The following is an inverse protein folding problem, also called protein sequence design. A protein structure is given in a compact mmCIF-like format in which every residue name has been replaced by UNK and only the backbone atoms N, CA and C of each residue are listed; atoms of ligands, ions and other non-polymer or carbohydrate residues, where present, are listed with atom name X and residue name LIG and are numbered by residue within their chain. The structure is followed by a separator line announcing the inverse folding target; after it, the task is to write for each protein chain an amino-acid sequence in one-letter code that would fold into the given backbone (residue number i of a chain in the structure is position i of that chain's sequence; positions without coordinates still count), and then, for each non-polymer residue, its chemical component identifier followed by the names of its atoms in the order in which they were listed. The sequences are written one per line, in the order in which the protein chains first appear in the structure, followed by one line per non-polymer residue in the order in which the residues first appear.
data_IF_705880040086
#
_entry.id   IF_705880040086
#
_cell.length_a   1.000
_cell.length_b   1.000
_cell.length_c   1.000
_cell.angle_alpha   90.00
_cell.angle_beta   90.00
_cell.angle_gamma   90.00
#
_symmetry.space_group_name_H-M   'P 1'
#
loop_
_entity.id
_entity.type
_entity.pdbx_description
1 polymer ?
#
# COMPACT_ATOMS: atom_id res chain seq x y z
N UNK A 1 -11.69 -27.21 -12.15
CA UNK A 1 -11.21 -26.10 -10.81
C UNK A 1 -10.16 -26.06 -11.26
N UNK A 2 -10.42 -24.12 -11.46
CA UNK A 2 -9.41 -22.91 -11.49
C UNK A 2 -8.03 -23.60 -10.35
N UNK A 3 -6.86 -23.30 -11.14
CA UNK A 3 -5.70 -23.59 -10.33
C UNK A 3 -5.23 -22.81 -9.29
N UNK A 4 -5.27 -23.10 -8.20
CA UNK A 4 -5.17 -22.59 -6.72
C UNK A 4 -3.90 -21.84 -6.53
N UNK A 5 -3.56 -21.06 -5.58
CA UNK A 5 -1.99 -20.22 -5.33
C UNK A 5 -0.99 -21.74 -5.49
N UNK A 6 0.07 -20.76 -5.41
CA UNK A 6 1.35 -22.16 -5.04
C UNK A 6 2.54 -21.01 -4.69
N UNK A 7 2.63 -21.80 -3.37
CA UNK A 7 3.95 -21.19 -2.50
C UNK A 7 4.95 -21.00 -3.43
N UNK A 8 5.98 -20.04 -3.40
CA UNK A 8 7.27 -19.94 -4.30
C UNK A 8 8.15 -18.39 -2.81
N UNK A 9 9.16 -18.98 -3.29
CA UNK A 9 10.19 -17.92 -2.50
C UNK A 9 10.67 -16.63 -3.91
N UNK A 10 10.66 -15.93 -3.56
CA UNK A 10 10.59 -14.80 -4.88
C UNK A 10 11.72 -13.55 -4.55
N UNK A 11 12.42 -12.29 -5.48
CA UNK A 11 13.07 -11.62 -4.60
C UNK A 11 12.18 -10.18 -4.26
N UNK A 12 12.34 -9.35 -3.19
CA UNK A 12 11.37 -8.23 -2.70
C UNK A 12 11.38 -7.21 -4.13
N UNK A 13 12.46 -7.16 -5.12
CA UNK A 13 12.27 -6.54 -6.75
C UNK A 13 11.58 -7.15 -7.44
N UNK A 14 10.75 -8.29 -7.23
CA UNK A 14 9.85 -8.21 -8.25
C UNK A 14 8.61 -7.97 -7.75
N UNK A 15 8.46 -7.40 -6.30
CA UNK A 15 6.96 -7.29 -5.92
C UNK A 15 6.62 -6.13 -6.48
N UNK A 16 5.97 -5.93 -6.66
CA UNK A 16 5.32 -4.20 -7.17
C UNK A 16 3.81 -4.13 -6.09
N UNK A 17 4.05 -3.17 -5.10
CA UNK A 17 2.69 -2.80 -3.94
C UNK A 17 2.03 -1.96 -4.96
N UNK A 18 0.69 -2.64 -4.94
CA UNK A 18 -0.51 -2.74 -5.96
C UNK A 18 -0.93 -1.20 -6.09
N UNK A 19 -1.03 -0.33 -7.29
CA UNK A 19 -1.05 0.87 -6.80
C UNK A 19 -3.32 1.38 -6.84
N UNK A 20 -3.98 0.22 -7.32
CA UNK A 20 -4.87 0.12 -7.05
C UNK A 20 -5.27 -0.34 -5.57
N UNK A 21 -4.37 -0.49 -4.77
CA UNK A 21 -4.72 -0.58 -3.13
C UNK A 21 -5.71 -0.12 -2.61
N UNK A 22 -7.09 -0.47 -2.12
CA UNK A 22 -8.07 0.27 -1.59
C UNK A 22 -7.94 0.69 -0.21
N UNK A 23 -6.70 -0.04 0.28
CA UNK A 23 -6.41 0.00 1.32
C UNK A 23 -5.78 1.19 2.30
N UNK A 24 -6.00 1.37 2.99
CA UNK A 24 -4.98 2.59 3.44
C UNK A 24 -4.26 2.18 4.47
N UNK A 25 -2.66 2.60 4.51
CA UNK A 25 -2.07 1.97 6.10
C UNK A 25 -0.99 2.98 6.37
N UNK A 26 -1.90 3.13 7.47
CA UNK A 26 -0.96 4.54 8.42
C UNK A 26 0.23 4.13 8.92
N UNK A 27 1.49 4.40 8.98
CA UNK A 27 3.09 4.64 10.02
C UNK A 27 2.75 3.71 10.60
N UNK A 28 1.31 4.30 11.41
CA UNK A 28 1.11 3.34 13.42
C UNK A 28 1.34 2.28 12.98
N UNK A 29 0.24 2.07 12.09
CA UNK A 29 -0.20 0.39 11.65
C UNK A 29 1.07 -0.53 11.05
N UNK A 30 1.83 0.33 10.32
CA UNK A 30 2.73 -0.35 9.37
C UNK A 30 3.93 -1.10 11.11
N UNK A 31 4.33 0.27 11.53
CA UNK A 31 4.87 0.22 13.23
C UNK A 31 4.64 -1.03 13.85
N UNK A 32 3.13 -1.17 14.25
CA UNK A 32 2.58 -2.15 15.11
C UNK A 32 2.79 -3.66 13.82
N UNK A 33 2.52 -3.61 13.07
CA UNK A 33 2.90 -5.04 12.28
C UNK A 33 4.10 -5.53 12.35
N UNK A 34 5.30 -4.33 11.88
CA UNK A 34 6.52 -4.47 12.58
C UNK A 34 7.07 -5.27 13.80
N UNK A 35 6.53 -4.68 14.74
CA UNK A 35 6.77 -5.32 15.90
C UNK A 35 6.16 -6.47 16.35
N UNK A 36 4.98 -6.59 16.00
CA UNK A 36 4.51 -8.38 15.82
C UNK A 36 5.63 -9.24 14.96
N UNK A 37 5.55 -8.83 13.68
CA UNK A 37 6.67 -9.70 12.88
C UNK A 37 8.18 -10.21 14.17
N UNK A 38 8.70 -9.03 14.22
CA UNK A 38 9.92 -9.16 15.05
C UNK A 38 9.72 -10.13 16.43
N UNK A 39 8.30 -10.54 17.16
CA UNK A 39 7.99 -11.08 18.06
C UNK A 39 7.66 -12.24 17.61
N UNK A 40 7.19 -12.88 16.47
CA UNK A 40 6.58 -14.21 16.41
C UNK A 40 6.71 -14.57 15.32
N UNK A 41 7.44 -13.57 14.22
CA UNK A 41 7.53 -14.03 12.86
C UNK A 41 6.73 -13.44 11.76
N UNK A 42 6.44 -13.53 10.54
CA UNK A 42 5.96 -13.34 9.67
C UNK A 42 4.80 -14.56 9.03
N UNK A 43 3.61 -14.38 9.82
CA UNK A 43 2.70 -14.79 9.78
C UNK A 43 1.25 -14.50 8.82
N UNK A 44 0.59 -15.42 7.71
CA UNK A 44 -0.12 -14.87 6.98
C UNK A 44 0.33 -14.92 5.28
N UNK A 45 -0.72 -15.22 4.74
CA UNK A 45 0.14 -15.27 3.27
C UNK A 45 0.29 -13.83 2.68
N UNK A 46 1.28 -13.60 1.84
CA UNK A 46 1.66 -12.82 0.82
C UNK A 46 1.26 -13.19 -0.32
N UNK A 47 -0.14 -12.76 -1.04
CA UNK A 47 -0.31 -12.81 -2.21
C UNK A 47 0.05 -11.85 -3.48
N UNK A 48 0.54 -12.76 -4.43
CA UNK A 48 0.91 -12.16 -5.48
C UNK A 48 0.51 -12.39 -6.88
N UNK A 49 0.67 -11.79 -7.50
CA UNK A 49 0.28 -12.30 -9.03
C UNK A 49 1.39 -11.95 -9.80
N UNK A 50 2.04 -13.13 -10.31
CA UNK A 50 3.56 -13.49 -11.11
C UNK A 50 3.32 -13.16 -12.48
N UNK A 51 1.88 -12.55 -13.60
CA UNK A 51 1.69 -12.15 -14.65
C UNK A 51 2.01 -10.37 -14.41
N UNK A 52 1.88 -9.89 -13.34
CA UNK A 52 1.16 -8.42 -13.25
C UNK A 52 2.92 -7.93 -12.67
N UNK A 53 3.04 -8.60 -11.25
CA UNK A 53 3.90 -8.46 -10.42
C UNK A 53 3.54 -7.80 -9.38
N UNK A 54 2.21 -7.87 -8.81
CA UNK A 54 1.45 -6.89 -8.01
C UNK A 54 0.88 -7.59 -7.21
N UNK A 55 0.89 -7.03 -5.92
CA UNK A 55 0.43 -7.73 -4.51
C UNK A 55 -1.27 -7.84 -5.06
N UNK A 56 -2.19 -8.89 -4.38
CA UNK A 56 -3.32 -8.67 -4.16
C UNK A 56 -3.56 -8.66 -2.87
N UNK A 57 -3.12 -9.96 -1.82
CA UNK A 57 -2.95 -9.07 -0.38
C UNK A 57 -1.60 -9.02 0.26
N UNK A 58 -1.31 -8.21 1.70
CA UNK A 58 -0.36 -8.45 2.06
C UNK A 58 0.93 -7.07 2.13
N UNK A 59 0.02 -6.43 1.58
CA UNK A 59 0.59 -4.96 1.57
C UNK A 59 1.54 -4.46 2.86
N UNK A 60 0.68 -4.66 4.20
CA UNK A 60 1.16 -4.14 5.20
C UNK A 60 2.15 -4.69 5.48
N UNK A 61 2.26 -6.17 5.15
CA UNK A 61 3.25 -7.34 5.52
C UNK A 61 4.70 -6.90 4.95
N UNK A 62 4.36 -6.64 3.72
CA UNK A 62 5.75 -6.28 2.97
C UNK A 62 6.03 -5.14 3.45
N UNK A 63 5.63 -4.23 3.47
CA UNK A 63 6.04 -2.55 4.00
C UNK A 63 6.67 -2.78 5.28
N UNK A 64 6.10 -4.31 5.94
CA UNK A 64 6.45 -4.17 7.40
C UNK A 64 8.11 -4.33 7.62
N UNK A 65 8.32 -5.76 6.64
CA UNK A 65 9.43 -6.52 6.52
C UNK A 65 10.65 -5.78 5.59
N UNK A 66 9.80 -4.75 4.74
CA UNK A 66 10.83 -3.40 4.46
C UNK A 66 11.52 -2.53 5.07
N UNK A 67 10.70 -2.69 6.24
CA UNK A 67 11.48 -1.92 7.11
C UNK A 67 12.29 -2.68 8.30
N UNK A 68 11.80 -3.91 8.39
CA UNK A 68 12.81 -4.77 9.15
C UNK A 68 14.11 -5.23 8.57
N UNK A 69 14.42 -5.34 7.31
CA UNK A 69 15.35 -6.10 6.27
C UNK A 69 16.33 -4.48 6.19
N UNK A 70 15.36 -3.25 5.99
CA UNK A 70 16.54 -2.23 5.59
C UNK A 70 16.19 -2.22 3.75
N UNK A 71 15.02 -2.40 3.49
CA UNK A 71 14.93 -2.33 1.88
C UNK A 71 14.75 -0.62 1.76
N UNK A 72 15.50 -0.36 0.59
CA UNK A 72 15.65 0.66 0.02
C UNK A 72 15.29 0.44 -1.74
N UNK A 73 15.21 -0.64 -2.13
CA UNK A 73 15.14 -1.04 -4.03
C UNK A 73 16.23 -1.29 -4.56
N UNK A 74 17.75 -1.01 -4.04
CA UNK A 74 19.23 -0.99 -4.29
C UNK A 74 19.09 -2.80 -4.60
N UNK A 75 20.14 -3.64 -4.72
CA UNK A 75 20.09 -4.88 -5.24
C UNK A 75 20.71 -5.31 -4.16
N UNK A 76 21.73 -4.52 -3.43
CA UNK A 76 22.41 -4.43 -2.15
C UNK A 76 21.47 -4.94 -0.70
N UNK A 77 20.06 -4.55 -0.97
CA UNK A 77 19.15 -4.84 0.50
C UNK A 77 17.83 -5.50 0.17
N UNK A 78 18.17 -6.20 -1.27
CA UNK A 78 17.18 -7.07 -1.85
C UNK A 78 16.93 -8.35 -1.00
N UNK A 79 16.04 -9.06 -0.82
CA UNK A 79 15.80 -9.99 0.10
C UNK A 79 15.17 -11.11 -0.42
N UNK A 80 14.74 -12.22 -0.04
CA UNK A 80 13.93 -13.55 -0.65
C UNK A 80 12.47 -13.26 0.67
N UNK A 81 11.23 -13.34 -0.18
CA UNK A 81 10.12 -13.57 0.60
C UNK A 81 9.35 -14.68 0.48
N UNK A 82 8.73 -15.53 0.93
CA UNK A 82 7.69 -16.33 0.73
C UNK A 82 6.59 -15.45 0.23
N UNK A 83 6.21 -16.03 -0.82
CA UNK A 83 4.42 -15.54 -0.97
C UNK A 83 3.97 -16.46 -1.92
N UNK A 84 2.34 -16.30 -1.98
CA UNK A 84 1.26 -17.79 -2.32
C UNK A 84 0.91 -16.62 -4.07
N UNK A 85 2.03 -17.27 -4.80
CA UNK A 85 1.69 -16.89 -6.45
C UNK A 85 0.59 -17.18 -7.16
N UNK A 86 -0.41 -16.21 -7.92
CA UNK A 86 -1.51 -16.72 -7.85
C UNK A 86 -0.70 -16.31 -10.14
N UNK A 87 -2.21 -16.81 -10.57
CA UNK A 87 -1.91 -16.56 -12.09
C UNK A 87 -3.08 -15.93 -12.52
N UNK A 88 -3.43 -14.31 -12.95
CA UNK A 88 -4.52 -13.91 -12.85
C UNK A 88 -4.15 -12.93 -13.91
N UNK A 89 -5.57 -12.64 -14.72
CA UNK A 89 -5.35 -11.71 -15.87
C UNK A 89 -5.75 -10.20 -15.14
N UNK A 90 -5.72 -9.23 -15.64
CA UNK A 90 -5.55 -8.13 -14.80
C UNK A 90 -7.26 -7.84 -14.00
N UNK A 91 -8.04 -7.91 -15.08
CA UNK A 91 -9.63 -7.60 -14.63
C UNK A 91 -10.09 -8.91 -13.13
N UNK A 92 -9.43 -10.12 -13.01
CA UNK A 92 -9.26 -10.57 -12.01
C UNK A 92 -9.01 -10.84 -11.07
N UNK A 93 -7.29 -9.85 -11.32
CA UNK A 93 -6.69 -9.36 -10.25
C UNK A 93 -7.37 -7.99 -9.73
N UNK A 94 -7.45 -7.32 -9.99
CA UNK A 94 -8.46 -6.37 -9.18
C UNK A 94 -9.96 -6.41 -9.20
N UNK A 95 -10.75 -7.58 -9.38
CA UNK A 95 -11.40 -8.28 -8.55
C UNK A 95 -11.27 -9.08 -7.50
N UNK A 96 -10.32 -9.77 -7.48
CA UNK A 96 -9.70 -10.25 -6.47
C UNK A 96 -8.97 -8.86 -5.22
N UNK A 97 -8.36 -8.07 -5.79
CA UNK A 97 -7.67 -6.93 -4.88
C UNK A 97 -9.22 -6.36 -4.21
N UNK A 98 -9.82 -6.23 -4.64
CA UNK A 98 -11.28 -6.06 -4.38
C UNK A 98 -12.15 -6.43 -3.12
N UNK A 99 -12.19 -7.99 -3.36
CA UNK A 99 -12.79 -8.91 -2.80
C UNK A 99 -11.82 -9.08 -1.44
N UNK A 100 -10.79 -9.51 -1.50
CA UNK A 100 -9.91 -9.32 -0.17
C UNK A 100 -9.69 -8.28 0.92
N UNK A 101 -9.71 -6.59 0.05
CA UNK A 101 -10.18 -5.45 0.67
C UNK A 101 -11.04 -5.55 1.51
N UNK A 102 -12.58 -5.86 1.00
CA UNK A 102 -14.00 -5.78 1.48
C UNK A 102 -13.86 -6.69 2.33
N UNK A 103 -13.19 -8.09 2.47
CA UNK A 103 -13.48 -8.90 3.35
C UNK A 103 -12.79 -8.98 4.91
N UNK A 104 -11.82 -7.86 4.87
CA UNK A 104 -10.77 -7.36 5.96
C UNK A 104 -10.82 -6.48 6.62
N UNK A 105 -11.12 -5.71 6.19
CA UNK A 105 -10.68 -3.98 6.89
C UNK A 105 -11.76 -3.14 5.93
N UNK A 106 -12.22 -1.80 6.59
CA UNK A 106 -12.48 -0.87 5.95
C UNK A 106 -11.92 -0.31 4.92
N UNK A 107 -12.61 -0.32 3.66
CA UNK A 107 -12.18 0.42 2.65
C UNK A 107 -12.38 1.81 2.13
N UNK A 108 -11.81 2.83 1.56
CA UNK A 108 -11.70 3.75 1.28
C UNK A 108 -12.47 3.51 -0.43
N UNK A 109 -13.78 4.78 -0.51
CA UNK A 109 -14.47 4.13 -1.40
C UNK A 109 -14.18 5.29 -2.41
N UNK A 110 -13.61 6.28 -2.07
CA UNK A 110 -12.92 7.30 -3.04
C UNK A 110 -11.56 6.50 -3.98
N UNK A 111 -10.89 5.77 -2.94
CA UNK A 111 -10.15 4.92 -3.62
C UNK A 111 -10.34 4.08 -4.38
N UNK A 112 -11.51 3.29 -4.67
CA UNK A 112 -12.52 2.11 -5.31
C UNK A 112 -13.36 3.19 -6.42
N UNK A 113 -13.96 4.23 -6.24
CA UNK A 113 -14.18 4.54 -7.48
C UNK A 113 -13.22 5.47 -8.19
N UNK A 114 -11.72 6.27 -7.80
CA UNK A 114 -10.81 6.67 -9.01
C UNK A 114 -10.12 5.42 -9.66
N UNK A 115 -9.84 3.96 -9.23
CA UNK A 115 -9.03 3.04 -9.51
C UNK A 115 -10.13 1.41 -10.60
N UNK A 116 -11.66 1.70 -9.77
CA UNK A 116 -12.18 0.45 -10.65
C UNK A 116 -13.87 0.93 -11.58
N UNK A 117 -13.58 0.49 -12.72
CA UNK A 117 -14.65 0.89 -13.34
C UNK A 117 -16.07 0.07 -12.98
N UNK A 118 -16.67 0.76 -12.46
CA UNK A 118 -18.45 0.34 -12.31
C UNK A 118 -18.66 -0.76 -13.96
N UNK A 119 -18.17 -0.88 -14.95
CA UNK A 119 -18.73 -1.58 -16.25
C UNK A 119 -17.64 -2.32 -16.55
N UNK A 120 -16.51 -2.32 -15.85
CA UNK A 120 -15.13 -3.06 -15.87
C UNK A 120 -15.24 -4.65 -15.10
N UNK A 121 -15.96 -4.26 -13.69
CA UNK A 121 -15.71 -4.86 -12.70
C UNK A 121 -17.30 -5.62 -12.28
N UNK A 122 -17.05 -6.42 -11.50
CA UNK A 122 -18.43 -7.83 -11.36
C UNK A 122 -17.91 -7.16 -9.59
N UNK A 123 -18.72 -6.04 -9.28
CA UNK A 123 -18.57 -5.71 -7.64
C UNK A 123 -19.11 -6.56 -7.03
N UNK A 124 -20.38 -7.05 -7.52
CA UNK A 124 -21.06 -7.93 -6.70
C UNK A 124 -20.16 -9.53 -6.02
N UNK A 125 -19.38 -9.96 -7.47
CA UNK A 125 -18.55 -10.98 -7.23
C UNK A 125 -17.65 -10.35 -5.97
N UNK A 126 -17.54 -9.44 -6.02
CA UNK A 126 -16.19 -8.63 -5.21
C UNK A 126 -16.36 -8.80 -3.81
N UNK A 127 -17.84 -8.95 -3.77
CA UNK A 127 -18.70 -8.77 -2.39
C UNK A 127 -19.11 -7.24 -2.10
N UNK A 128 -19.64 -6.94 -2.99
CA UNK A 128 -19.97 -5.46 -2.66
C UNK A 128 -21.44 -5.48 -2.93
N UNK A 129 -22.47 -4.95 -1.83
CA UNK A 129 -24.08 -4.63 -1.48
C UNK A 129 -24.08 -3.34 -2.93
N UNK A 130 -25.66 -3.40 -3.11
CA UNK A 130 -26.36 -2.38 -3.67
C UNK A 130 -25.89 -1.44 -3.84
N UNK A 131 -26.25 -1.01 -1.99
CA UNK A 131 -25.86 0.35 -1.69
C UNK A 131 -24.72 0.65 -1.84
N UNK A 132 -23.27 -0.47 -1.62
CA UNK A 132 -22.02 0.27 -1.75
C UNK A 132 -22.06 0.55 -3.43
N UNK A 133 -22.64 0.05 -4.25
CA UNK A 133 -22.00 0.06 -5.84
C UNK A 133 -23.08 1.02 -6.05
N UNK A 134 -23.74 1.67 -5.38
CA UNK A 134 -24.22 2.89 -5.95
C UNK A 134 -23.94 4.33 -5.32
N UNK A 135 -23.15 4.20 -3.97
CA UNK A 135 -22.23 4.88 -3.77
C UNK A 135 -21.04 4.86 -4.04
N UNK A 136 -20.43 3.92 -4.79
CA UNK A 136 -19.19 4.03 -6.07
C UNK A 136 -19.31 5.05 -6.90
N UNK A 137 -20.43 4.85 -7.56
CA UNK A 137 -20.78 5.14 -9.10
C UNK A 137 -21.03 6.79 -8.48
N UNK A 138 -21.60 7.33 -7.40
CA UNK A 138 -22.15 8.62 -7.24
C UNK A 138 -20.55 9.32 -7.07
N UNK A 139 -19.68 8.58 -6.68
CA UNK A 139 -18.38 8.99 -6.30
C UNK A 139 -17.52 9.16 -7.95
N UNK A 140 -18.16 8.41 -8.57
CA UNK A 140 -17.50 8.35 -10.30
C UNK A 140 -17.93 9.52 -11.00
N UNK A 141 -19.34 9.50 -10.66
CA UNK A 141 -19.96 11.08 -11.44
C UNK A 141 -19.49 12.23 -10.89
N UNK A 142 -19.56 12.41 -9.50
CA UNK A 142 -19.15 13.34 -8.97
C UNK A 142 -17.65 14.35 -9.23
N UNK A 143 -16.57 12.59 -9.64
CA UNK A 143 -15.10 12.96 -10.08
C UNK A 143 -14.94 13.21 -11.62
N UNK A 144 -16.14 12.65 -12.40
CA UNK A 144 -16.13 13.23 -13.53
C UNK A 144 -16.73 14.66 -13.77
N UNK A 145 -17.56 14.67 -12.93
CA UNK A 145 -18.27 16.09 -13.15
C UNK A 145 -16.80 17.76 -12.84
N UNK A 146 -16.76 16.72 -11.62
CA UNK A 146 -15.10 17.87 -11.12
C UNK A 146 -14.11 18.07 -12.33
N UNK A 147 -13.88 17.04 -12.83
CA UNK A 147 -12.96 17.18 -14.05
C UNK A 147 -13.26 17.92 -15.19
N UNK A 148 -14.70 17.67 -15.17
CA UNK A 148 -14.98 18.70 -16.76
C UNK A 148 -15.37 20.14 -16.28
N UNK A 149 -15.45 20.58 -15.14
CA UNK A 149 -15.63 21.97 -14.75
C UNK A 149 -13.87 22.42 -14.77
N UNK A 150 -13.27 21.77 -14.30
CA UNK A 150 -11.98 22.28 -14.44
C UNK A 150 -11.02 22.40 -15.81
N UNK A 151 -12.11 22.37 -16.82
CA UNK A 151 -11.68 22.99 -18.09
C UNK A 151 -10.74 21.65 -18.87
N UNK A 152 -10.37 20.44 -17.98
CA UNK A 152 -9.28 19.82 -18.20
C UNK A 152 -10.08 18.97 -19.72
N UNK A 153 -10.83 18.94 -20.87
CA UNK A 153 -11.29 18.37 -21.74
C UNK A 153 -10.28 17.36 -22.62
N UNK A 154 -9.19 17.70 -22.52
CA UNK A 154 -8.07 17.05 -23.50
C UNK A 154 -6.92 16.65 -22.83
N UNK A 155 -7.44 15.68 -21.73
CA UNK A 155 -6.67 14.73 -20.94
C UNK A 155 -6.64 12.90 -22.00
N UNK A 156 -5.76 12.75 -22.92
CA UNK A 156 -5.97 11.05 -23.20
C UNK A 156 -5.62 10.28 -22.63
N UNK A 157 -6.57 9.12 -22.22
CA UNK A 157 -6.23 7.94 -21.37
C UNK A 157 -4.84 7.37 -21.04
N UNK A 158 -4.01 8.22 -21.63
CA UNK A 158 -2.77 8.14 -21.25
C UNK A 158 -2.47 8.50 -19.64
N UNK A 159 -3.05 9.67 -19.19
CA UNK A 159 -2.73 10.15 -18.10
C UNK A 159 -3.01 9.25 -16.84
N UNK A 160 -4.42 8.10 -16.94
CA UNK A 160 -4.94 7.62 -15.90
C UNK A 160 -4.34 6.68 -15.71
N UNK A 161 -3.14 5.93 -16.35
CA UNK A 161 -2.76 4.58 -16.34
C UNK A 161 -1.00 4.94 -15.64
N UNK A 162 -0.69 6.59 -16.01
CA UNK A 162 0.70 6.94 -14.87
C UNK A 162 0.34 6.09 -13.23
N UNK A 163 1.04 5.04 -12.82
CA UNK A 163 1.26 5.26 -11.26
C UNK A 163 1.55 6.46 -10.26
N UNK A 164 0.85 6.89 -9.68
CA UNK A 164 1.18 7.98 -9.10
C UNK A 164 2.37 7.61 -7.92
N UNK A 165 3.52 7.54 -8.11
CA UNK A 165 4.63 7.44 -7.85
C UNK A 165 4.63 8.35 -6.39
N UNK A 166 3.56 8.24 -5.75
CA UNK A 166 4.13 9.15 -4.14
C UNK A 166 5.66 8.46 -3.66
N UNK A 167 6.50 8.37 -3.91
CA UNK A 167 7.33 8.70 -3.71
C UNK A 167 8.15 10.01 -2.81
N UNK A 168 7.48 10.59 -1.87
CA UNK A 168 7.97 11.52 -0.86
C UNK A 168 9.46 10.93 -1.05
N UNK A 169 10.21 11.67 -2.16
CA UNK A 169 11.93 11.48 -1.34
C UNK A 169 11.79 11.98 -0.48
N UNK A 170 12.84 11.51 0.76
CA UNK A 170 13.04 12.44 2.34
C UNK A 170 13.72 13.60 1.22
N UNK A 171 13.39 14.65 1.80
CA UNK A 171 13.75 16.01 1.50
C UNK A 171 14.93 15.63 2.56
N UNK A 172 16.69 16.23 1.22
CA UNK A 172 17.97 15.84 2.31
C UNK A 172 17.63 16.49 3.92
N UNK A 173 17.76 15.91 5.17
CA UNK A 173 17.77 17.03 6.17
C UNK A 173 18.56 17.78 6.04
N UNK A 174 18.32 19.36 6.27
CA UNK A 174 19.07 20.33 6.66
C UNK A 174 19.76 19.93 7.73
N UNK A 175 21.21 19.71 7.58
CA UNK A 175 22.08 19.26 9.17
C UNK A 175 21.50 20.34 10.18
N UNK A 176 20.89 19.72 11.39
CA UNK A 176 20.76 20.58 12.52
C UNK A 176 21.95 20.80 13.02
N UNK A 177 22.09 21.60 14.18
CA UNK A 177 23.33 22.48 14.28
C UNK A 177 23.55 21.52 15.41
N UNK A 178 25.19 21.00 15.34
CA UNK A 178 25.62 20.28 16.07
C UNK A 178 25.56 20.77 17.91
N UNK A 179 24.78 20.55 18.73
CA UNK A 179 24.55 20.80 20.49
C UNK A 179 25.47 19.62 20.69
N UNK A 180 26.50 19.43 20.96
CA UNK A 180 27.72 19.10 21.87
C UNK A 180 27.21 19.20 23.48
N UNK A 181 26.11 19.26 24.04
CA UNK A 181 26.01 19.20 25.17
C UNK A 181 27.05 17.58 26.06
N UNK A 182 28.35 18.06 26.59
CA UNK A 182 28.89 17.22 27.09
C UNK A 182 27.98 16.52 28.26
N UNK A 183 28.27 15.29 28.94
CA UNK A 183 27.63 14.95 30.22
C UNK A 183 27.56 15.50 31.48
N UNK A 184 28.70 16.42 31.47
CA UNK A 184 29.00 17.11 32.63
C UNK A 184 27.95 18.34 32.98
N UNK A 185 27.60 18.77 31.77
CA UNK A 185 26.88 20.16 31.80
C UNK A 185 24.93 19.56 31.90
N UNK A 186 24.74 18.41 31.51
CA UNK A 186 23.29 18.13 32.11
C UNK A 186 23.42 17.11 33.23
N UNK A 187 24.42 17.30 34.20
CA UNK A 187 24.26 16.86 35.46
C UNK A 187 24.28 18.06 36.15
N UNK A 188 24.82 19.41 35.68
CA UNK A 188 25.12 20.64 36.36
C UNK A 188 23.35 21.21 36.32
N UNK A 189 22.02 21.18 35.72
CA UNK A 189 21.27 21.28 35.53
C UNK A 189 20.21 20.65 36.03
N UNK A 190 20.44 19.58 36.51
CA UNK A 190 19.21 18.63 37.61
C UNK A 190 19.57 19.16 38.69
N UNK A 191 20.84 20.01 39.61
CA UNK A 191 21.11 19.83 41.00
C UNK A 191 20.67 21.26 41.21
N UNK A 192 19.96 22.68 40.34
CA UNK A 192 19.51 23.77 40.49
C UNK A 192 18.32 23.81 40.79
N UNK A 193 17.65 23.16 40.94
CA UNK A 193 16.38 23.07 41.31
C UNK A 193 15.83 23.02 43.02
N UNK A 194 15.59 24.15 43.61
CA UNK A 194 15.27 24.50 44.86
C UNK A 194 13.70 23.62 45.53
N UNK A 195 13.82 22.92 46.64
CA UNK A 195 12.60 22.93 47.05
C UNK A 195 11.40 23.49 47.10
#
# INVERSE_FOLDING_TARGET
MKKGSETKIIKRSQINLNPCNPKVHTDADIKQQKANIKKVGLIGGIQWNETTGNLIDGHKRVMSVDLIQGYDGTPETDYDIKVEAVDFDEKTEKEQLLFMAKSQDPIDYNLVAKNFSIDEIDFKAAGFTEQDTEQIKMLQDDLEASLKDSGMDDFSEDFLNEPIISVTTPTPMTELPNIEKTSEEIVAEHAAKPK
#
